data_IF_852323903697
#
_entry.id   IF_852323903697
#
_cell.length_a   1.000
_cell.length_b   1.000
_cell.length_c   1.000
_cell.angle_alpha   90.00
_cell.angle_beta   90.00
_cell.angle_gamma   90.00
#
_symmetry.space_group_name_H-M   'P 1'
#
loop_
_entity.id
_entity.type
_entity.pdbx_description
1 polymer ?
#
# COMPACT_ATOMS: atom_id res chain seq x y z
N UNK A 1 -32.72 -3.27 -81.10
CA UNK A 1 -31.69 -3.85 -79.98
C UNK A 1 -31.81 -2.97 -78.87
N UNK A 2 -31.76 -3.88 -77.53
CA UNK A 2 -31.42 -2.85 -76.45
C UNK A 2 -30.41 -3.15 -75.62
N UNK A 3 -29.07 -2.01 -75.63
CA UNK A 3 -28.30 -2.26 -74.89
C UNK A 3 -28.02 -2.25 -73.86
N UNK A 4 -28.32 -3.30 -72.35
CA UNK A 4 -28.03 -3.71 -71.11
C UNK A 4 -26.41 -2.84 -70.33
N UNK A 5 -26.47 -1.74 -70.07
CA UNK A 5 -25.58 -1.69 -69.00
C UNK A 5 -25.02 -2.39 -67.85
N UNK A 6 -24.55 -2.81 -67.38
CA UNK A 6 -24.11 -3.70 -66.10
C UNK A 6 -23.11 -2.78 -65.69
N UNK A 7 -23.85 -1.99 -64.43
CA UNK A 7 -22.96 -0.99 -63.28
C UNK A 7 -22.75 -2.09 -62.65
N UNK A 8 -21.23 -2.24 -62.58
CA UNK A 8 -19.78 -2.77 -61.43
C UNK A 8 -20.02 -1.53 -60.35
N UNK A 9 -20.91 -2.25 -58.94
CA UNK A 9 -21.00 -1.52 -57.69
C UNK A 9 -19.89 -2.29 -56.74
N UNK A 10 -18.33 -1.84 -56.65
CA UNK A 10 -16.84 -1.90 -56.25
C UNK A 10 -17.77 -1.65 -54.77
N UNK A 11 -17.91 -2.83 -53.52
CA UNK A 11 -17.84 -2.73 -52.37
C UNK A 11 -16.73 -2.59 -51.90
N UNK A 12 -15.96 -0.99 -51.33
CA UNK A 12 -15.19 -0.68 -50.58
C UNK A 12 -15.12 -1.39 -49.22
N UNK A 13 -14.19 -2.42 -48.96
CA UNK A 13 -14.01 -2.98 -47.23
C UNK A 13 -13.05 -1.96 -46.85
N UNK A 14 -14.01 -0.91 -46.04
CA UNK A 14 -12.97 -0.22 -45.29
C UNK A 14 -12.44 -1.01 -43.95
N UNK A 15 -11.61 -1.85 -43.57
CA UNK A 15 -10.62 -2.06 -42.53
C UNK A 15 -10.53 -1.57 -41.80
N UNK A 16 -11.84 -1.72 -40.59
CA UNK A 16 -11.23 -0.46 -38.87
C UNK A 16 -10.43 -1.59 -38.40
N UNK A 17 -9.34 -0.95 -38.26
CA UNK A 17 -7.96 -1.35 -37.17
C UNK A 17 -8.44 -1.22 -35.98
N UNK A 18 -9.29 -2.00 -35.25
CA UNK A 18 -9.77 -1.98 -33.82
C UNK A 18 -8.06 -2.08 -33.54
N UNK A 19 -7.46 -0.48 -32.94
CA UNK A 19 -6.41 -0.76 -31.55
C UNK A 19 -7.33 -1.22 -30.17
N UNK A 20 -7.13 -2.42 -30.22
CA UNK A 20 -7.35 -2.56 -28.75
C UNK A 20 -6.59 -2.29 -27.97
N UNK A 21 -7.19 -1.42 -26.84
CA UNK A 21 -6.23 -0.76 -26.04
C UNK A 21 -6.06 -1.75 -24.84
N UNK A 22 -5.16 -2.28 -24.74
CA UNK A 22 -5.02 -3.48 -23.63
C UNK A 22 -5.44 -2.87 -22.25
N UNK A 23 -6.23 -3.03 -21.53
CA UNK A 23 -6.42 -2.49 -20.16
C UNK A 23 -5.56 -2.59 -19.04
N UNK A 24 -5.01 -1.30 -18.69
CA UNK A 24 -4.26 -1.60 -17.42
C UNK A 24 -4.45 -2.55 -16.86
N UNK A 25 -2.77 -3.41 -16.53
CA UNK A 25 -3.06 -4.55 -15.65
C UNK A 25 -3.10 -4.33 -14.51
N UNK A 26 -3.55 -4.19 -13.33
CA UNK A 26 -3.63 -3.94 -12.07
C UNK A 26 -2.69 -4.28 -11.29
N UNK A 27 -2.22 -5.73 -11.63
CA UNK A 27 -1.45 -6.65 -10.49
C UNK A 27 -0.11 -6.12 -10.16
N UNK A 28 -0.10 -5.58 -9.20
CA UNK A 28 1.15 -5.46 -8.32
C UNK A 28 1.16 -6.45 -7.43
N UNK A 29 2.54 -6.90 -7.38
CA UNK A 29 2.92 -7.75 -6.27
C UNK A 29 3.91 -7.58 -5.62
N UNK A 30 4.15 -7.86 -4.52
CA UNK A 30 5.18 -7.18 -3.35
C UNK A 30 4.63 -7.30 -2.17
N UNK A 31 5.59 -6.69 -1.06
CA UNK A 31 5.58 -7.22 0.87
C UNK A 31 4.45 -5.55 0.89
N UNK A 32 4.45 -5.90 1.88
CA UNK A 32 3.77 -4.66 2.47
C UNK A 32 4.16 -4.73 4.72
N UNK A 33 4.39 -3.34 5.04
CA UNK A 33 4.52 -3.52 6.46
C UNK A 33 4.21 -1.86 7.12
N UNK A 34 3.24 -2.29 8.22
CA UNK A 34 2.76 -0.88 8.90
C UNK A 34 3.42 -0.99 10.15
N UNK A 35 3.42 -0.31 10.79
CA UNK A 35 3.58 -0.11 12.30
C UNK A 35 2.44 1.32 12.50
N UNK A 36 1.66 0.89 13.84
CA UNK A 36 0.90 1.57 14.36
C UNK A 36 1.27 2.34 15.93
N UNK A 37 1.19 3.20 16.46
CA UNK A 37 0.85 3.82 17.81
C UNK A 37 -0.21 3.30 18.43
N UNK A 38 -0.91 2.87 17.85
CA UNK A 38 -2.42 1.85 18.54
C UNK A 38 -1.73 0.41 18.30
N UNK A 39 -1.94 -0.05 19.50
CA UNK A 39 -1.93 -1.89 19.08
C UNK A 39 -3.05 -2.21 18.29
N UNK A 40 -1.96 -3.84 17.57
CA UNK A 40 -3.38 -3.88 16.24
C UNK A 40 -3.85 -5.59 17.48
N UNK A 41 -3.39 -5.79 18.41
CA UNK A 41 -3.79 -7.15 19.07
C UNK A 41 -5.19 -6.42 19.90
N UNK A 42 -6.27 -7.45 19.84
CA UNK A 42 -7.49 -6.84 20.43
C UNK A 42 -7.04 -7.66 21.75
N UNK A 43 -8.42 -6.84 22.41
CA UNK A 43 -8.85 -7.01 23.54
C UNK A 43 -8.40 -6.34 25.17
N UNK A 44 -8.78 -6.23 26.14
CA UNK A 44 -8.72 -5.39 27.24
C UNK A 44 -7.35 -4.84 27.65
N UNK A 45 -6.70 -5.65 27.33
CA UNK A 45 -5.18 -5.11 27.90
C UNK A 45 -4.53 -4.39 26.95
N UNK A 46 -5.16 -4.35 25.79
CA UNK A 46 -3.82 -3.28 25.07
C UNK A 46 -5.16 -1.87 25.10
N UNK A 47 -3.75 -0.70 24.11
CA UNK A 47 -4.71 0.33 24.27
C UNK A 47 -5.86 0.59 23.52
N UNK A 48 -5.75 0.13 22.20
CA UNK A 48 -7.15 0.45 21.31
C UNK A 48 -8.58 0.12 22.58
N UNK A 49 -8.20 -0.92 23.68
CA UNK A 49 -9.44 -0.64 24.56
C UNK A 49 -9.66 0.10 25.62
N UNK A 50 -8.61 0.52 26.17
CA UNK A 50 -8.51 1.94 27.24
C UNK A 50 -9.04 2.92 26.66
N UNK A 51 -9.96 3.51 27.64
CA UNK A 51 -10.84 4.80 27.60
C UNK A 51 -9.60 6.11 27.30
N UNK A 52 -9.44 6.39 26.28
CA UNK A 52 -8.30 8.24 26.41
C UNK A 52 -6.98 7.89 26.30
N UNK A 53 -6.78 6.70 25.93
CA UNK A 53 -5.77 6.34 24.57
C UNK A 53 -5.69 7.04 23.56
N UNK A 54 -4.75 7.71 22.93
CA UNK A 54 -4.37 8.04 21.24
C UNK A 54 -3.49 7.45 20.71
N UNK A 55 -3.68 6.39 19.76
CA UNK A 55 -2.76 5.33 18.84
C UNK A 55 -3.09 6.06 17.82
N UNK A 56 -2.86 7.48 17.20
CA UNK A 56 -3.33 8.49 15.97
C UNK A 56 -1.83 8.61 14.77
N UNK A 57 -0.57 7.89 15.33
CA UNK A 57 0.10 7.87 14.12
C UNK A 57 0.29 5.98 13.83
N UNK A 58 0.68 6.24 12.37
CA UNK A 58 1.13 5.08 11.63
C UNK A 58 2.13 5.30 10.82
N UNK A 59 3.26 4.65 10.44
CA UNK A 59 3.77 4.16 9.10
C UNK A 59 3.38 2.92 8.39
N UNK A 60 3.54 3.03 7.05
CA UNK A 60 2.90 2.40 5.78
C UNK A 60 4.00 2.05 4.87
N UNK A 61 4.47 1.11 4.52
CA UNK A 61 5.17 0.96 3.41
C UNK A 61 4.72 -0.33 2.50
N UNK A 62 5.09 -0.18 1.19
CA UNK A 62 4.75 -1.01 0.10
C UNK A 62 6.22 -1.45 -0.61
N UNK A 63 6.66 -2.14 -0.92
CA UNK A 63 7.94 -2.43 -2.01
C UNK A 63 7.44 -3.11 -3.05
N UNK A 64 7.42 -3.34 -4.23
CA UNK A 64 6.62 -3.64 -4.86
C UNK A 64 7.78 -4.40 -6.09
N UNK A 65 7.51 -5.95 -6.09
CA UNK A 65 8.46 -6.62 -6.45
C UNK A 65 7.97 -6.55 -8.06
N UNK A 66 7.24 -6.76 -8.85
CA UNK A 66 6.63 -6.79 -9.96
C UNK A 66 5.45 -6.31 -9.90
N UNK A 67 5.58 -5.57 -11.41
CA UNK A 67 3.84 -5.04 -11.98
C UNK A 67 4.14 -3.14 -12.20
N UNK A 68 2.96 -3.46 -12.89
CA UNK A 68 2.61 -2.18 -13.26
C UNK A 68 1.45 -1.31 -12.54
N UNK A 69 1.55 -0.06 -12.25
CA UNK A 69 0.38 0.93 -12.36
C UNK A 69 0.16 1.82 -12.83
N UNK A 70 -1.07 1.59 -13.57
CA UNK A 70 -1.69 2.45 -14.43
C UNK A 70 -0.82 3.01 -15.95
N UNK A 71 -0.35 1.42 -16.39
CA UNK A 71 0.75 1.45 -17.36
C UNK A 71 2.11 1.57 -17.32
N UNK A 72 2.37 2.58 -15.76
CA UNK A 72 4.22 2.64 -15.62
C UNK A 72 4.39 1.27 -14.90
N UNK A 73 5.86 1.08 -15.48
CA UNK A 73 6.20 0.18 -14.61
C UNK A 73 6.98 0.39 -13.27
N UNK A 74 6.88 -0.38 -12.68
CA UNK A 74 7.04 -0.06 -10.67
C UNK A 74 8.25 -1.14 -10.08
N UNK A 75 8.64 -2.12 -10.73
CA UNK A 75 9.41 -3.12 -10.59
C UNK A 75 10.48 -2.60 -9.63
N UNK A 76 10.48 -3.31 -8.47
CA UNK A 76 11.89 -3.22 -7.66
C UNK A 76 11.49 -1.77 -6.74
N UNK A 77 10.65 -0.76 -7.26
CA UNK A 77 10.56 0.13 -6.59
C UNK A 77 9.64 -0.16 -5.24
N UNK A 78 9.82 1.06 -4.43
CA UNK A 78 8.55 0.98 -2.78
C UNK A 78 8.52 3.00 -2.72
N UNK A 79 7.72 2.88 -1.81
CA UNK A 79 6.64 4.14 -1.62
C UNK A 79 6.36 3.92 -0.17
N UNK A 80 6.68 4.46 1.17
CA UNK A 80 6.21 5.04 2.10
C UNK A 80 5.18 5.60 2.57
N UNK A 81 4.12 5.62 3.59
CA UNK A 81 3.04 7.15 4.30
C UNK A 81 3.28 7.02 5.79
N UNK A 82 4.05 7.87 6.11
CA UNK A 82 3.37 8.29 7.32
C UNK A 82 2.40 8.91 7.72
N UNK A 83 1.41 8.65 8.83
CA UNK A 83 0.10 9.68 8.91
C UNK A 83 -0.24 10.04 10.22
N UNK A 84 -0.67 11.02 10.32
CA UNK A 84 -1.39 11.42 11.70
C UNK A 84 -3.10 11.61 11.42
N UNK A 85 -3.83 10.61 12.34
CA UNK A 85 -5.14 10.81 12.68
C UNK A 85 -5.32 11.97 13.86
N UNK A 86 -6.77 12.04 13.21
CA UNK A 86 -7.42 13.00 14.38
C UNK A 86 -8.02 11.87 15.38
N UNK A 87 -7.75 10.77 15.65
CA UNK A 87 -7.76 10.13 16.81
C UNK A 87 -7.58 8.17 16.78
N UNK A 88 -7.73 7.48 17.32
CA UNK A 88 -7.04 6.14 17.52
C UNK A 88 -7.06 5.41 15.91
N UNK A 89 -6.23 4.88 15.80
CA UNK A 89 -6.51 4.00 14.24
C UNK A 89 -6.85 2.50 14.70
N UNK A 90 -7.54 2.10 14.65
CA UNK A 90 -8.78 0.67 14.64
C UNK A 90 -9.94 0.96 15.06
N UNK A 91 -10.22 2.66 15.73
CA UNK A 91 -10.72 2.43 17.14
C UNK A 91 -12.13 2.09 15.54
N UNK A 92 -13.09 1.22 16.00
CA UNK A 92 -14.53 1.24 15.27
C UNK A 92 -15.64 2.79 15.48
N UNK A 93 -15.09 3.33 16.91
CA UNK A 93 -17.13 4.27 17.29
C UNK A 93 -16.37 5.28 17.21
N UNK A 94 -15.58 6.04 16.74
CA UNK A 94 -15.19 7.45 16.39
C UNK A 94 -14.48 7.57 15.39
N UNK A 95 -14.44 8.44 14.24
CA UNK A 95 -13.87 8.76 13.31
C UNK A 95 -12.45 8.91 13.15
N UNK A 96 -11.47 8.33 12.67
CA UNK A 96 -9.73 9.17 12.61
C UNK A 96 -9.62 9.98 11.99
N UNK A 97 -10.43 10.56 11.17
CA UNK A 97 -10.76 11.67 9.91
C UNK A 97 -10.96 13.16 10.60
N UNK A 98 -10.21 14.34 10.26
CA UNK A 98 -9.20 13.99 9.31
C UNK A 98 -7.66 13.92 9.76
N UNK A 99 -7.60 12.92 8.27
CA UNK A 99 -5.57 12.75 8.58
C UNK A 99 -4.82 13.58 7.52
N UNK A 100 -3.18 13.46 8.33
CA UNK A 100 -2.81 14.50 7.63
C UNK A 100 -1.60 13.33 6.90
N UNK A 101 -1.12 13.56 5.84
CA UNK A 101 0.13 11.77 5.40
C UNK A 101 0.99 12.80 4.72
N UNK A 102 2.31 12.06 5.12
CA UNK A 102 3.25 12.39 4.38
C UNK A 102 3.82 10.80 3.37
N UNK A 103 4.23 11.18 1.85
CA UNK A 103 4.67 10.18 1.33
C UNK A 103 6.36 10.39 1.28
N UNK A 104 6.73 9.31 1.51
CA UNK A 104 8.24 9.35 0.96
C UNK A 104 8.50 8.45 -0.04
N UNK A 105 8.94 8.44 -1.15
CA UNK A 105 9.30 8.17 -2.63
C UNK A 105 10.13 7.45 -2.47
N UNK A 106 10.66 6.03 -3.49
CA UNK A 106 12.08 5.78 -3.93
C UNK A 106 12.65 6.89 -4.67
N UNK A 107 14.11 7.21 -4.45
CA UNK A 107 14.97 8.44 -4.63
C UNK A 107 15.01 7.79 -6.51
N UNK A 108 15.00 6.37 -6.69
CA UNK A 108 15.43 6.29 -7.83
C UNK A 108 14.45 5.80 -9.26
N UNK A 109 13.22 6.46 -8.53
CA UNK A 109 12.45 6.29 -9.43
C UNK A 109 12.21 7.70 -10.40
N UNK A 110 11.88 7.60 -11.57
CA UNK A 110 11.87 8.55 -12.73
C UNK A 110 10.40 9.60 -12.04
N UNK A 111 10.54 10.76 -12.95
CA UNK A 111 9.18 11.90 -12.58
C UNK A 111 7.55 10.42 -13.20
N UNK A 112 7.86 10.01 -14.45
CA UNK A 112 6.75 9.30 -13.97
C UNK A 112 6.38 8.03 -13.03
N UNK A 113 7.08 7.43 -12.55
CA UNK A 113 7.20 6.46 -11.66
C UNK A 113 6.81 7.22 -10.52
N UNK A 114 7.26 8.08 -10.13
CA UNK A 114 7.06 9.17 -9.03
C UNK A 114 5.62 9.63 -8.85
N UNK A 115 4.66 9.64 -10.13
CA UNK A 115 3.63 10.39 -9.91
C UNK A 115 2.82 9.21 -10.04
N UNK A 116 3.21 7.70 -10.25
CA UNK A 116 2.16 6.03 -10.07
C UNK A 116 2.70 5.89 -8.74
N UNK A 117 3.94 5.74 -8.59
CA UNK A 117 4.17 5.32 -6.68
C UNK A 117 2.99 6.49 -6.06
N UNK A 118 2.94 8.04 -5.98
CA UNK A 118 1.84 8.65 -5.63
C UNK A 118 0.86 8.05 -5.63
N UNK A 119 0.08 8.00 -6.35
CA UNK A 119 -1.31 7.51 -6.92
C UNK A 119 -2.01 5.79 -6.35
N UNK A 120 -0.64 5.36 -6.75
CA UNK A 120 -0.63 3.77 -6.00
C UNK A 120 -0.65 3.39 -4.34
N UNK A 121 0.12 4.91 -3.49
CA UNK A 121 -0.03 4.85 -2.50
C UNK A 121 -1.43 5.14 -1.84
N UNK A 122 -1.52 6.64 -2.95
CA UNK A 122 -3.23 6.56 -2.61
C UNK A 122 -4.15 5.65 -2.69
N UNK A 123 -4.37 4.99 -3.68
CA UNK A 123 -5.55 3.44 -3.75
C UNK A 123 -5.21 2.58 -2.86
N UNK A 124 -3.85 2.41 -2.57
CA UNK A 124 -3.90 1.38 -1.12
C UNK A 124 -4.09 1.60 0.24
N UNK A 125 -3.66 2.93 0.87
CA UNK A 125 -4.17 3.63 1.55
C UNK A 125 -5.36 4.25 1.82
N UNK A 126 -6.34 4.78 0.70
CA UNK A 126 -7.81 5.18 0.71
C UNK A 126 -7.57 6.03 0.80
N UNK A 127 -8.17 6.31 1.81
CA UNK A 127 -8.95 7.78 2.88
C UNK A 127 -7.94 8.34 3.89
N UNK A 128 -6.94 7.43 3.88
CA UNK A 128 -5.40 7.68 4.56
C UNK A 128 -4.81 8.28 4.04
N UNK A 129 -4.54 8.16 2.84
CA UNK A 129 -3.18 8.96 2.33
C UNK A 129 -4.12 9.81 1.39
N UNK A 130 -5.30 10.48 1.59
CA UNK A 130 -6.14 11.22 0.64
C UNK A 130 -5.82 12.85 0.84
N UNK A 131 -5.07 13.16 1.85
CA UNK A 131 -4.67 14.37 2.03
C UNK A 131 -3.03 14.68 2.53
N UNK A 132 -1.68 13.91 1.15
CA UNK A 132 -0.92 14.24 1.32
C UNK A 132 -0.31 16.02 1.37
N UNK A 133 0.14 16.34 2.95
CA UNK A 133 0.49 17.67 2.91
C UNK A 133 2.20 17.62 2.69
N UNK A 134 3.16 16.79 2.06
CA UNK A 134 4.36 16.27 1.54
C UNK A 134 4.79 15.68 0.94
N UNK A 135 5.57 15.78 0.17
CA UNK A 135 6.47 14.47 -0.20
C UNK A 135 7.83 14.50 0.21
N UNK A 136 8.23 13.41 0.33
CA UNK A 136 9.99 13.13 0.06
C UNK A 136 10.48 12.17 -0.97
N UNK A 137 11.64 12.08 -1.18
CA UNK A 137 12.55 11.58 -2.01
C UNK A 137 13.46 10.54 -1.48
N UNK A 138 13.55 9.38 -0.57
CA UNK A 138 14.56 8.91 -0.20
C UNK A 138 14.96 7.37 -1.18
N UNK A 139 16.29 6.74 -0.14
CA UNK A 139 16.81 5.49 -0.41
C UNK A 139 15.81 4.83 0.24
N UNK A 140 14.80 3.79 -0.15
CA UNK A 140 14.24 2.88 0.41
C UNK A 140 14.48 1.57 0.21
N UNK A 141 14.90 0.95 1.55
CA UNK A 141 15.16 -0.77 1.10
C UNK A 141 14.46 -1.33 2.08
N UNK A 142 14.36 -2.55 1.80
CA UNK A 142 13.45 -3.59 2.44
C UNK A 142 14.41 -5.04 2.33
N UNK A 143 14.00 -5.69 3.70
CA UNK A 143 14.48 -6.93 3.36
C UNK A 143 13.45 -7.78 4.77
N UNK A 144 13.01 -9.17 4.34
CA UNK A 144 12.41 -9.54 5.22
C UNK A 144 12.94 -10.84 5.38
N UNK A 145 12.80 -11.92 6.48
CA UNK A 145 13.61 -12.76 6.52
C UNK A 145 13.27 -14.07 6.00
N UNK A 146 14.09 -14.94 5.35
CA UNK A 146 13.73 -15.88 4.67
C UNK A 146 12.65 -15.75 3.30
N UNK A 147 12.71 -14.40 3.28
CA UNK A 147 11.45 -14.13 2.23
C UNK A 147 9.92 -14.44 2.36
N UNK A 148 10.17 -14.62 4.01
CA UNK A 148 8.80 -15.01 4.29
C UNK A 148 8.04 -14.68 5.35
N UNK A 149 6.83 -14.13 5.24
CA UNK A 149 5.87 -13.61 6.28
C UNK A 149 5.67 -14.01 7.73
N UNK A 150 5.45 -15.45 7.66
CA UNK A 150 5.64 -15.85 9.15
C UNK A 150 6.67 -15.88 10.19
N UNK A 151 7.78 -15.23 9.37
CA UNK A 151 8.81 -15.23 10.57
C UNK A 151 8.49 -13.85 10.84
N UNK A 152 7.66 -12.62 11.26
CA UNK A 152 7.24 -12.03 11.53
C UNK A 152 8.60 -11.00 11.36
N UNK A 153 9.76 -10.92 10.75
CA UNK A 153 11.17 -10.33 11.01
C UNK A 153 11.40 -9.78 9.23
N UNK A 154 11.07 -8.57 9.89
CA UNK A 154 10.66 -7.35 8.60
C UNK A 154 11.48 -6.18 8.53
N UNK A 155 12.37 -5.46 7.81
CA UNK A 155 13.14 -3.90 8.26
C UNK A 155 12.77 -3.36 6.84
N UNK A 156 11.76 -2.13 6.79
CA UNK A 156 12.00 -1.06 6.06
C UNK A 156 12.74 0.24 6.37
N UNK A 157 13.45 0.63 5.61
CA UNK A 157 14.06 1.92 5.52
C UNK A 157 13.90 2.89 4.62
N UNK A 158 13.79 4.53 5.21
CA UNK A 158 13.45 5.18 4.01
C UNK A 158 15.21 6.39 4.62
N UNK A 159 16.07 6.19 4.02
CA UNK A 159 16.95 7.22 4.53
C UNK A 159 17.46 6.95 6.09
N UNK A 160 17.94 7.88 6.65
CA UNK A 160 17.90 7.98 7.93
C UNK A 160 16.78 8.64 8.67
N UNK A 161 15.54 8.98 7.63
CA UNK A 161 14.37 8.94 8.46
C UNK A 161 13.42 8.63 9.01
N UNK A 162 13.18 7.07 8.28
CA UNK A 162 12.20 6.25 9.20
C UNK A 162 13.10 4.81 8.63
N UNK A 163 12.86 4.33 10.16
CA UNK A 163 12.73 3.03 9.99
C UNK A 163 12.08 2.10 10.73
N UNK A 164 11.71 0.98 9.63
CA UNK A 164 10.43 -0.07 10.62
C UNK A 164 11.00 -1.05 10.68
N UNK A 165 11.23 -1.35 11.84
CA UNK A 165 11.27 -3.06 12.00
C UNK A 165 10.47 -3.75 13.15
N UNK A 166 10.43 -5.17 12.47
CA UNK A 166 9.23 -5.90 13.20
C UNK A 166 10.14 -7.57 13.78
N UNK A 167 9.55 -7.97 14.54
CA UNK A 167 9.67 -9.23 14.86
C UNK A 167 8.67 -10.09 15.35
N UNK A 168 8.77 -11.61 15.36
CA UNK A 168 7.56 -12.38 15.78
C UNK A 168 7.37 -11.94 17.85
N UNK A 169 6.02 -11.99 18.10
CA UNK A 169 5.83 -11.64 20.03
C UNK A 169 6.62 -13.20 20.45
N UNK A 170 7.18 -12.63 21.68
CA UNK A 170 7.57 -13.86 22.38
C UNK A 170 6.49 -13.94 23.51
N UNK A 171 6.78 -15.24 24.54
CA UNK A 171 6.37 -15.16 25.50
C UNK A 171 6.01 -14.04 26.21
N UNK A 172 7.34 -12.78 26.60
CA UNK A 172 7.73 -12.30 27.43
C UNK A 172 6.69 -10.59 26.97
N UNK A 173 6.24 -10.63 25.71
CA UNK A 173 5.39 -9.85 25.03
C UNK A 173 3.94 -10.17 25.34
N UNK A 174 3.19 -11.56 25.88
CA UNK A 174 1.92 -11.69 25.96
C UNK A 174 1.72 -10.88 27.25
N UNK A 175 -0.10 -9.88 27.03
CA UNK A 175 -0.46 -9.50 28.23
C UNK A 175 -1.73 -10.02 28.17
N UNK A 176 -2.57 -10.00 27.12
CA UNK A 176 -3.71 -10.83 27.54
C UNK A 176 -4.10 -12.37 27.45
N UNK A 177 -3.15 -13.10 26.18
CA UNK A 177 -3.38 -14.20 26.49
C UNK A 177 -4.05 -14.85 25.18
N UNK A 178 -4.65 -14.01 24.26
CA UNK A 178 -5.34 -13.91 23.24
C UNK A 178 -4.80 -12.84 21.71
N UNK A 179 -3.53 -12.91 21.89
CA UNK A 179 -2.66 -12.35 21.23
C UNK A 179 -2.94 -13.04 19.45
N UNK A 180 -3.90 -13.96 19.38
CA UNK A 180 -4.20 -14.77 17.84
C UNK A 180 -5.56 -13.60 17.07
N UNK A 181 -5.54 -13.23 17.77
CA UNK A 181 -6.42 -12.16 17.53
C UNK A 181 -6.17 -10.85 17.03
N UNK A 182 -5.91 -9.79 16.07
CA UNK A 182 -5.53 -8.43 15.35
C UNK A 182 -6.73 -7.89 15.00
N UNK A 183 -6.63 -6.32 14.59
CA UNK A 183 -7.27 -5.65 13.86
C UNK A 183 -6.10 -5.99 12.50
N UNK A 184 -7.41 -5.72 11.71
CA UNK A 184 -6.95 -5.95 9.62
C UNK A 184 -6.02 -4.77 9.35
N UNK A 185 -5.02 -4.72 8.69
CA UNK A 185 -3.78 -3.88 8.25
C UNK A 185 -5.06 -2.94 7.48
N UNK A 186 -4.09 -1.46 7.73
CA UNK A 186 -4.64 -0.06 7.69
C UNK A 186 -4.52 -0.14 5.56
N UNK A 187 -4.31 -1.08 4.99
CA UNK A 187 -4.39 -1.65 3.26
C UNK A 187 -4.90 -2.65 3.07
N UNK A 188 -5.58 -3.30 2.26
CA UNK A 188 -6.00 -4.28 2.18
C UNK A 188 -4.99 -5.11 1.38
N UNK A 189 -4.60 -6.42 1.86
CA UNK A 189 -3.39 -7.65 1.55
C UNK A 189 -4.20 -8.92 1.46
N UNK A 190 -3.36 -9.40 0.34
CA UNK A 190 -3.62 -11.09 0.70
C UNK A 190 -3.91 -11.51 1.67
N UNK A 191 -2.50 -11.76 2.16
CA UNK A 191 -2.24 -12.63 3.58
C UNK A 191 -1.62 -11.42 5.11
N UNK A 192 -1.33 -11.44 5.72
CA UNK A 192 -1.34 -10.34 6.94
C UNK A 192 -0.67 -11.22 8.26
N UNK A 193 0.79 -11.03 8.82
CA UNK A 193 0.74 -11.53 10.39
C UNK A 193 1.14 -10.46 10.83
N UNK A 194 0.35 -10.52 12.36
CA UNK A 194 0.62 -9.35 13.61
C UNK A 194 2.10 -9.73 13.87
N UNK A 195 2.70 -8.60 14.36
CA UNK A 195 3.93 -8.77 14.73
C UNK A 195 4.34 -7.54 15.73
N UNK A 196 5.23 -7.88 16.79
CA UNK A 196 5.79 -6.73 17.46
C UNK A 196 6.36 -5.64 16.81
N UNK A 197 6.20 -4.98 16.87
CA UNK A 197 7.11 -3.23 16.43
C UNK A 197 8.42 -3.20 17.41
N UNK A 198 9.68 -3.42 16.55
CA UNK A 198 10.88 -3.33 17.45
C UNK A 198 11.35 -1.23 17.19
N UNK A 199 11.39 -0.76 16.26
CA UNK A 199 11.40 0.50 15.76
C UNK A 199 10.47 1.32 14.23
N UNK A 200 10.34 2.51 14.96
CA UNK A 200 9.19 3.31 13.83
C UNK A 200 9.94 4.42 14.02
#
# INVERSE_FOLDING_TARGET
MRTILCAAASLGISATLALSASLPSTHVRGEYIEARTADVYTGPCFANAEVGLTGDLAVMGWKIDQGDFQGVNLDGLSVMGAIHASNTLGNVIDTVYPVKAVLIIDERANAEQRLALKAFAQKMGGQLLADVVHIEYQPIEFAMADNNVHTRKAVMTAGNMVKLETRAMTDADQVCHNESVWYQPLTPVEHAMAAYTVSN
#
